data_IF_060038710709
#
_entry.id   IF_060038710709
#
_cell.length_a   1.000
_cell.length_b   1.000
_cell.length_c   1.000
_cell.angle_alpha   90.00
_cell.angle_beta   90.00
_cell.angle_gamma   90.00
#
_symmetry.space_group_name_H-M   'P 1'
#
loop_
_entity.id
_entity.type
_entity.pdbx_description
1 polymer ?
2 non-polymer ?
3 water ?
#
# COMPACT_ATOMS: atom_id res chain seq x y z
N UNK A 3 -26.70 18.47 7.08
CA UNK A 3 -25.80 17.39 7.45
C UNK A 3 -25.29 16.64 6.22
N UNK A 4 -24.89 17.38 5.18
CA UNK A 4 -24.33 16.74 3.99
C UNK A 4 -23.09 17.46 3.49
N UNK A 5 -22.59 18.46 4.21
CA UNK A 5 -21.47 19.27 3.73
C UNK A 5 -20.25 18.39 3.49
N UNK A 6 -19.91 17.53 4.46
CA UNK A 6 -18.70 16.74 4.34
C UNK A 6 -18.83 15.67 3.26
N UNK A 7 -19.99 15.01 3.21
CA UNK A 7 -20.22 14.01 2.17
C UNK A 7 -20.18 14.63 0.78
N UNK A 8 -20.68 15.87 0.64
CA UNK A 8 -20.65 16.57 -0.64
C UNK A 8 -19.23 16.91 -1.06
N UNK A 9 -18.42 17.41 -0.14
CA UNK A 9 -17.01 17.69 -0.42
C UNK A 9 -16.32 16.40 -0.88
N UNK A 10 -16.55 15.31 -0.17
CA UNK A 10 -15.93 14.03 -0.50
C UNK A 10 -16.32 13.58 -1.91
N UNK A 11 -17.62 13.59 -2.21
CA UNK A 11 -18.09 13.14 -3.52
C UNK A 11 -17.52 13.99 -4.66
N UNK A 12 -17.43 15.29 -4.47
CA UNK A 12 -17.10 16.16 -5.59
C UNK A 12 -15.61 16.47 -5.72
N UNK A 13 -14.82 16.32 -4.65
CA UNK A 13 -13.43 16.74 -4.70
C UNK A 13 -12.44 15.76 -4.12
N UNK A 14 -12.88 14.61 -3.61
CA UNK A 14 -11.96 13.72 -2.92
C UNK A 14 -11.97 12.33 -3.53
N UNK A 15 -13.13 11.69 -3.58
CA UNK A 15 -13.23 10.26 -3.89
C UNK A 15 -13.58 10.03 -5.35
N UNK A 16 -12.79 9.18 -6.01
CA UNK A 16 -13.18 8.68 -7.33
C UNK A 16 -14.49 7.91 -7.22
N UNK A 17 -15.45 8.13 -8.13
CA UNK A 17 -16.71 7.38 -8.06
C UNK A 17 -16.46 5.88 -8.04
N UNK A 18 -17.26 5.16 -7.24
CA UNK A 18 -16.97 3.76 -7.00
C UNK A 18 -17.10 2.92 -8.26
N UNK A 19 -18.00 3.29 -9.17
CA UNK A 19 -18.12 2.55 -10.42
C UNK A 19 -16.83 2.62 -11.23
N UNK A 20 -16.16 3.77 -11.23
CA UNK A 20 -14.88 3.89 -11.93
C UNK A 20 -13.76 3.21 -11.16
N UNK A 21 -13.80 3.24 -9.82
CA UNK A 21 -12.84 2.45 -9.05
C UNK A 21 -12.92 0.99 -9.47
N UNK A 22 -14.13 0.44 -9.47
CA UNK A 22 -14.33 -0.96 -9.79
C UNK A 22 -13.89 -1.29 -11.21
N UNK A 23 -14.26 -0.43 -12.17
CA UNK A 23 -13.93 -0.71 -13.56
C UNK A 23 -12.44 -0.65 -13.83
N UNK A 24 -11.77 0.36 -13.29
CA UNK A 24 -10.31 0.44 -13.47
C UNK A 24 -9.62 -0.74 -12.81
N UNK A 25 -10.13 -1.20 -11.66
CA UNK A 25 -9.54 -2.38 -11.02
C UNK A 25 -9.69 -3.62 -11.91
N UNK A 26 -10.86 -3.82 -12.51
CA UNK A 26 -11.04 -4.99 -13.35
C UNK A 26 -10.06 -4.98 -14.53
N UNK A 27 -9.88 -3.82 -15.14
CA UNK A 27 -8.95 -3.69 -16.27
C UNK A 27 -7.52 -3.95 -15.80
N UNK A 28 -7.10 -3.26 -14.75
CA UNK A 28 -5.72 -3.37 -14.28
C UNK A 28 -5.40 -4.80 -13.82
N UNK A 29 -6.34 -5.43 -13.12
CA UNK A 29 -6.08 -6.79 -12.64
C UNK A 29 -5.98 -7.78 -13.78
N UNK A 30 -6.69 -7.53 -14.89
CA UNK A 30 -6.59 -8.43 -16.03
C UNK A 30 -5.29 -8.23 -16.78
N UNK A 31 -4.87 -6.98 -16.99
CA UNK A 31 -3.56 -6.73 -17.60
C UNK A 31 -2.46 -7.42 -16.80
N UNK A 32 -2.50 -7.28 -15.47
CA UNK A 32 -1.43 -7.83 -14.65
C UNK A 32 -1.47 -9.37 -14.60
N UNK A 33 -2.65 -9.98 -14.66
CA UNK A 33 -2.69 -11.45 -14.74
C UNK A 33 -2.03 -11.93 -16.03
N UNK A 34 -2.29 -11.24 -17.15
CA UNK A 34 -1.62 -11.59 -18.39
C UNK A 34 -0.10 -11.49 -18.25
N UNK A 35 0.37 -10.42 -17.59
CA UNK A 35 1.81 -10.25 -17.42
C UNK A 35 2.40 -11.31 -16.52
N UNK A 36 1.72 -11.63 -15.40
CA UNK A 36 2.27 -12.60 -14.46
C UNK A 36 2.25 -14.00 -15.06
N UNK A 37 1.23 -14.32 -15.86
CA UNK A 37 1.21 -15.60 -16.56
C UNK A 37 2.39 -15.72 -17.51
N UNK A 38 2.75 -14.62 -18.18
CA UNK A 38 3.92 -14.65 -19.05
C UNK A 38 5.20 -14.78 -18.23
N UNK A 39 5.25 -14.15 -17.06
CA UNK A 39 6.40 -14.33 -16.17
C UNK A 39 6.63 -15.80 -15.84
N UNK A 40 5.54 -16.54 -15.59
CA UNK A 40 5.67 -17.97 -15.28
C UNK A 40 6.32 -18.74 -16.42
N UNK A 41 6.04 -18.35 -17.67
CA UNK A 41 6.63 -19.04 -18.80
C UNK A 41 8.13 -18.81 -18.90
N UNK A 42 8.64 -17.75 -18.27
CA UNK A 42 10.04 -17.35 -18.39
C UNK A 42 10.94 -17.88 -17.28
N UNK A 43 10.37 -18.49 -16.23
CA UNK A 43 11.18 -18.95 -15.12
C UNK A 43 10.45 -20.01 -14.31
N UNK A 44 10.85 -21.28 -14.42
CA UNK A 44 10.20 -22.33 -13.62
C UNK A 44 10.31 -22.10 -12.12
N UNK A 45 11.39 -21.50 -11.64
CA UNK A 45 11.51 -21.24 -10.21
C UNK A 45 10.48 -20.21 -9.76
N UNK A 46 10.24 -19.17 -10.57
CA UNK A 46 9.17 -18.24 -10.23
C UNK A 46 7.82 -18.94 -10.22
N UNK A 47 7.56 -19.80 -11.20
CA UNK A 47 6.28 -20.49 -11.23
C UNK A 47 6.11 -21.34 -9.98
N UNK A 48 7.19 -21.99 -9.52
CA UNK A 48 7.12 -22.82 -8.33
C UNK A 48 6.91 -21.98 -7.08
N UNK A 49 7.60 -20.83 -6.97
CA UNK A 49 7.49 -20.01 -5.78
C UNK A 49 6.17 -19.26 -5.70
N UNK A 50 5.60 -18.88 -6.84
CA UNK A 50 4.46 -17.98 -6.85
C UNK A 50 3.25 -18.61 -6.18
N UNK A 51 2.63 -17.84 -5.28
CA UNK A 51 1.39 -18.25 -4.64
C UNK A 51 0.21 -17.38 -5.07
N UNK A 52 0.33 -16.06 -4.94
CA UNK A 52 -0.78 -15.15 -5.23
C UNK A 52 -0.22 -13.73 -5.21
N UNK A 53 -1.09 -12.78 -5.55
CA UNK A 53 -0.73 -11.36 -5.48
C UNK A 53 -1.65 -10.68 -4.46
N UNK A 54 -1.13 -9.60 -3.88
CA UNK A 54 -1.91 -8.71 -3.02
C UNK A 54 -1.81 -7.32 -3.63
N UNK A 55 -2.94 -6.63 -3.75
CA UNK A 55 -2.98 -5.29 -4.32
C UNK A 55 -2.86 -4.29 -3.18
N UNK A 56 -1.72 -3.62 -3.09
CA UNK A 56 -1.39 -2.78 -1.95
C UNK A 56 -1.53 -1.31 -2.28
N UNK A 57 -1.89 -0.52 -1.28
CA UNK A 57 -1.87 0.93 -1.40
C UNK A 57 -3.22 1.54 -1.06
N UNK A 58 -3.22 2.88 -1.05
CA UNK A 58 -4.42 3.60 -0.63
C UNK A 58 -5.57 3.42 -1.61
N UNK A 59 -5.27 3.29 -2.91
CA UNK A 59 -6.33 3.04 -3.89
C UNK A 59 -7.12 1.77 -3.54
N UNK A 60 -6.43 0.68 -3.22
CA UNK A 60 -7.11 -0.56 -2.89
C UNK A 60 -7.65 -0.59 -1.46
N UNK A 61 -7.16 0.28 -0.59
CA UNK A 61 -7.74 0.46 0.73
C UNK A 61 -8.99 1.33 0.72
N UNK A 62 -9.29 1.98 -0.40
CA UNK A 62 -10.40 2.91 -0.40
C UNK A 62 -10.08 4.22 0.30
N UNK A 63 -8.80 4.58 0.37
CA UNK A 63 -8.35 5.76 1.12
C UNK A 63 -7.62 6.77 0.24
N UNK A 64 -7.67 6.62 -1.09
CA UNK A 64 -6.97 7.54 -1.98
C UNK A 64 -7.73 8.86 -2.10
N UNK A 65 -7.03 9.97 -1.92
CA UNK A 65 -7.57 11.30 -2.13
C UNK A 65 -7.29 11.72 -3.56
N UNK A 66 -8.36 12.03 -4.32
CA UNK A 66 -8.19 12.50 -5.68
C UNK A 66 -8.00 11.37 -6.67
N UNK A 67 -7.46 11.73 -7.83
CA UNK A 67 -7.29 10.75 -8.91
C UNK A 67 -6.22 9.73 -8.51
N UNK A 68 -6.53 8.43 -8.55
CA UNK A 68 -5.50 7.43 -8.24
C UNK A 68 -4.42 7.43 -9.30
N UNK A 69 -3.18 7.17 -8.86
CA UNK A 69 -2.03 7.27 -9.75
C UNK A 69 -1.16 6.02 -9.76
N UNK A 70 -1.11 5.28 -8.64
CA UNK A 70 -0.25 4.11 -8.57
C UNK A 70 -0.75 3.15 -7.49
N UNK A 71 -0.33 1.89 -7.61
CA UNK A 71 -0.43 0.95 -6.51
C UNK A 71 0.68 -0.08 -6.63
N UNK A 72 0.81 -0.90 -5.59
CA UNK A 72 1.83 -1.94 -5.53
C UNK A 72 1.23 -3.30 -5.84
N UNK A 73 1.82 -4.02 -6.79
CA UNK A 73 1.52 -5.44 -6.95
C UNK A 73 2.49 -6.21 -6.07
N UNK A 74 2.04 -6.63 -4.90
CA UNK A 74 2.84 -7.45 -4.00
C UNK A 74 2.75 -8.89 -4.48
N UNK A 75 3.82 -9.36 -5.12
CA UNK A 75 3.88 -10.70 -5.69
C UNK A 75 4.36 -11.64 -4.59
N UNK A 76 3.48 -12.51 -4.11
CA UNK A 76 3.75 -13.30 -2.91
C UNK A 76 4.36 -14.64 -3.30
N UNK A 77 5.64 -14.83 -2.96
CA UNK A 77 6.37 -16.07 -3.16
C UNK A 77 6.39 -16.85 -1.86
N UNK A 78 6.36 -18.18 -1.95
CA UNK A 78 6.29 -19.02 -0.77
C UNK A 78 7.43 -20.03 -0.79
N UNK A 79 8.26 -19.97 0.24
CA UNK A 79 9.33 -20.97 0.41
C UNK A 79 8.72 -22.22 1.01
N UNK A 80 8.91 -23.39 0.39
CA UNK A 80 8.39 -24.63 0.96
C UNK A 80 8.83 -24.81 2.41
N UNK A 81 7.87 -25.13 3.28
CA UNK A 81 8.15 -25.22 4.71
C UNK A 81 9.15 -26.33 5.00
N UNK A 82 9.27 -27.32 4.10
CA UNK A 82 10.23 -28.38 4.31
C UNK A 82 11.66 -27.84 4.40
N UNK A 83 11.94 -26.73 3.72
CA UNK A 83 13.24 -26.08 3.80
C UNK A 83 13.47 -25.39 5.13
N UNK A 84 12.47 -25.38 6.01
CA UNK A 84 12.51 -24.85 7.36
C UNK A 84 12.91 -23.38 7.40
N UNK A 85 12.10 -22.49 6.83
CA UNK A 85 12.35 -21.06 7.03
C UNK A 85 12.05 -20.65 8.46
N UNK A 86 12.88 -19.78 9.01
CA UNK A 86 12.73 -19.29 10.38
C UNK A 86 12.76 -17.77 10.36
N UNK A 87 11.70 -17.16 10.87
CA UNK A 87 11.58 -15.71 10.91
C UNK A 87 11.95 -15.24 12.32
N UNK A 88 12.87 -14.29 12.40
CA UNK A 88 13.31 -13.76 13.68
C UNK A 88 13.15 -12.25 13.71
N UNK A 89 12.62 -11.75 14.82
CA UNK A 89 12.53 -10.31 15.04
C UNK A 89 13.92 -9.70 15.12
N UNK A 90 14.16 -8.66 14.33
CA UNK A 90 15.49 -8.07 14.25
C UNK A 90 15.69 -7.01 15.33
N UNK A 91 16.92 -6.49 15.41
CA UNK A 91 17.25 -5.45 16.39
C UNK A 91 16.77 -4.06 15.97
N UNK A 92 16.01 -3.95 14.89
CA UNK A 92 15.36 -2.71 14.49
C UNK A 92 13.85 -2.95 14.52
N UNK A 93 13.11 -2.28 15.40
CA UNK A 93 11.67 -2.58 15.54
C UNK A 93 10.93 -2.44 14.21
N UNK A 94 10.11 -3.44 13.89
CA UNK A 94 9.36 -3.47 12.66
C UNK A 94 10.00 -4.28 11.55
N UNK A 95 11.26 -4.69 11.71
CA UNK A 95 11.98 -5.43 10.69
C UNK A 95 12.38 -6.80 11.20
N UNK A 96 12.50 -7.75 10.27
CA UNK A 96 12.78 -9.14 10.61
C UNK A 96 13.89 -9.68 9.73
N UNK A 97 14.50 -10.76 10.19
CA UNK A 97 15.40 -11.57 9.39
C UNK A 97 14.74 -12.90 9.08
N UNK A 98 15.13 -13.50 7.96
CA UNK A 98 14.56 -14.77 7.53
C UNK A 98 15.70 -15.67 7.07
N UNK A 99 15.86 -16.81 7.73
CA UNK A 99 16.89 -17.77 7.34
C UNK A 99 16.26 -19.13 7.12
N UNK A 100 16.93 -19.94 6.33
CA UNK A 100 16.48 -21.30 6.02
C UNK A 100 17.41 -22.28 6.72
N UNK A 101 16.82 -23.21 7.48
CA UNK A 101 17.62 -24.18 8.23
C UNK A 101 17.77 -25.53 7.54
N UNK A 102 17.08 -25.76 6.41
CA UNK A 102 17.10 -27.08 5.80
C UNK A 102 16.92 -26.98 4.27
N UNK A 103 17.57 -25.99 3.66
CA UNK A 103 17.48 -25.90 2.20
C UNK A 103 18.06 -27.12 1.52
N UNK A 104 19.19 -27.63 2.03
CA UNK A 104 19.81 -28.81 1.41
C UNK A 104 18.87 -30.00 1.42
N UNK A 105 18.17 -30.23 2.53
CA UNK A 105 17.23 -31.33 2.58
C UNK A 105 16.10 -31.17 1.60
N UNK A 106 15.65 -29.94 1.37
CA UNK A 106 14.63 -29.69 0.35
C UNK A 106 15.18 -29.97 -1.04
N UNK A 107 16.42 -29.57 -1.31
CA UNK A 107 17.00 -29.81 -2.63
C UNK A 107 17.11 -31.30 -2.92
N UNK A 108 17.25 -32.13 -1.88
CA UNK A 108 17.34 -33.58 -2.08
C UNK A 108 15.99 -34.23 -2.29
N UNK A 109 14.90 -33.47 -2.19
CA UNK A 109 13.57 -33.96 -2.50
C UNK A 109 13.30 -33.83 -3.99
N UNK A 110 12.39 -34.65 -4.54
CA UNK A 110 12.07 -34.53 -5.97
C UNK A 110 11.58 -33.15 -6.36
N UNK A 111 10.68 -32.56 -5.57
CA UNK A 111 10.16 -31.23 -5.86
C UNK A 111 11.21 -30.13 -5.67
N UNK A 112 12.36 -30.46 -5.08
CA UNK A 112 13.40 -29.46 -4.88
C UNK A 112 14.26 -29.19 -6.10
N UNK A 113 14.11 -30.00 -7.16
CA UNK A 113 14.94 -29.87 -8.35
C UNK A 113 14.87 -28.46 -8.93
N UNK A 114 13.66 -27.90 -9.05
CA UNK A 114 13.53 -26.57 -9.62
C UNK A 114 14.11 -25.48 -8.73
N UNK A 115 14.45 -25.82 -7.48
CA UNK A 115 15.09 -24.87 -6.57
C UNK A 115 16.61 -24.93 -6.62
N UNK A 116 17.18 -25.54 -7.66
CA UNK A 116 18.64 -25.71 -7.72
C UNK A 116 19.37 -24.38 -7.57
N UNK A 117 18.82 -23.31 -8.15
CA UNK A 117 19.49 -22.01 -8.10
C UNK A 117 18.91 -21.07 -7.06
N UNK A 118 18.05 -21.55 -6.16
CA UNK A 118 17.43 -20.66 -5.18
C UNK A 118 18.47 -20.00 -4.29
N UNK A 119 19.43 -20.79 -3.78
CA UNK A 119 20.47 -20.22 -2.92
C UNK A 119 21.25 -19.13 -3.63
N UNK A 120 21.73 -19.42 -4.85
CA UNK A 120 22.50 -18.44 -5.60
C UNK A 120 21.70 -17.15 -5.82
N UNK A 121 20.41 -17.28 -6.11
CA UNK A 121 19.62 -16.15 -6.55
C UNK A 121 19.07 -15.31 -5.39
N UNK A 122 18.85 -15.91 -4.22
CA UNK A 122 18.12 -15.25 -3.15
C UNK A 122 18.86 -15.11 -1.83
N UNK A 123 19.86 -15.94 -1.54
CA UNK A 123 20.38 -16.08 -0.19
C UNK A 123 21.79 -15.50 -0.07
N UNK A 124 22.04 -14.86 1.06
CA UNK A 124 23.37 -14.37 1.39
C UNK A 124 24.07 -15.43 2.24
N UNK A 125 25.13 -15.05 2.95
CA UNK A 125 25.84 -16.00 3.79
C UNK A 125 24.92 -16.55 4.87
N UNK A 126 25.09 -17.84 5.17
CA UNK A 126 24.32 -18.56 6.18
C UNK A 126 22.85 -18.72 5.81
N UNK A 127 22.54 -18.62 4.51
CA UNK A 127 21.19 -18.88 3.99
C UNK A 127 20.17 -17.90 4.55
N UNK A 128 20.57 -16.64 4.71
CA UNK A 128 19.63 -15.57 5.03
C UNK A 128 19.04 -15.02 3.74
N UNK A 129 17.72 -14.84 3.73
CA UNK A 129 17.05 -14.18 2.62
C UNK A 129 17.56 -12.76 2.48
N UNK A 130 17.93 -12.38 1.26
CA UNK A 130 18.59 -11.10 1.02
C UNK A 130 17.70 -10.21 0.16
N UNK A 131 17.45 -8.98 0.65
CA UNK A 131 16.53 -8.07 -0.06
C UNK A 131 17.10 -7.66 -1.41
N UNK A 132 18.39 -7.31 -1.45
CA UNK A 132 18.98 -6.88 -2.71
C UNK A 132 18.98 -7.97 -3.76
N UNK A 133 19.34 -9.19 -3.37
CA UNK A 133 19.33 -10.30 -4.31
C UNK A 133 17.91 -10.56 -4.83
N UNK A 134 16.92 -10.53 -3.94
CA UNK A 134 15.53 -10.73 -4.33
C UNK A 134 15.09 -9.67 -5.34
N UNK A 135 15.41 -8.41 -5.06
CA UNK A 135 15.00 -7.33 -5.97
C UNK A 135 15.68 -7.46 -7.32
N UNK A 136 16.96 -7.83 -7.33
CA UNK A 136 17.66 -8.00 -8.60
C UNK A 136 17.09 -9.16 -9.39
N UNK A 137 16.71 -10.24 -8.70
CA UNK A 137 16.13 -11.39 -9.38
C UNK A 137 14.80 -11.02 -10.04
N UNK A 138 13.95 -10.29 -9.32
CA UNK A 138 12.66 -9.91 -9.90
C UNK A 138 12.83 -8.93 -11.05
N UNK A 139 13.73 -7.96 -10.90
CA UNK A 139 14.01 -7.02 -11.98
C UNK A 139 14.45 -7.76 -13.25
N UNK A 140 15.35 -8.73 -13.11
CA UNK A 140 15.79 -9.52 -14.25
C UNK A 140 14.63 -10.28 -14.89
N UNK A 141 13.78 -10.89 -14.05
CA UNK A 141 12.64 -11.64 -14.58
C UNK A 141 11.64 -10.73 -15.30
N UNK A 142 11.40 -9.54 -14.76
CA UNK A 142 10.50 -8.60 -15.41
C UNK A 142 11.06 -8.16 -16.76
N UNK A 143 12.36 -7.86 -16.83
CA UNK A 143 12.99 -7.51 -18.10
C UNK A 143 12.88 -8.66 -19.11
N UNK A 144 13.19 -9.87 -18.66
CA UNK A 144 13.08 -11.04 -19.53
C UNK A 144 11.67 -11.18 -20.09
N UNK A 145 10.67 -10.95 -19.24
CA UNK A 145 9.27 -11.07 -19.65
C UNK A 145 8.87 -9.97 -20.63
N UNK A 146 9.25 -8.72 -20.33
CA UNK A 146 8.95 -7.60 -21.22
C UNK A 146 9.46 -7.85 -22.64
N UNK A 147 10.63 -8.49 -22.77
CA UNK A 147 11.21 -8.73 -24.09
C UNK A 147 10.39 -9.70 -24.93
N UNK A 148 9.57 -10.55 -24.31
CA UNK A 148 8.79 -11.53 -25.05
C UNK A 148 7.42 -10.99 -25.48
N UNK A 149 7.05 -9.80 -25.08
CA UNK A 149 5.76 -9.24 -25.41
C UNK A 149 5.84 -8.46 -26.71
N UNK A 150 4.72 -8.31 -27.43
CA UNK A 150 4.72 -7.47 -28.63
C UNK A 150 4.97 -6.01 -28.25
N UNK A 151 5.88 -5.38 -28.97
CA UNK A 151 6.17 -3.96 -28.76
C UNK A 151 5.60 -3.15 -29.92
N UNK A 152 4.97 -2.03 -29.59
CA UNK A 152 4.58 -1.03 -30.57
C UNK A 152 5.31 0.26 -30.22
N UNK A 153 5.33 1.18 -31.19
CA UNK A 153 5.91 2.53 -30.99
C UNK A 153 7.35 2.35 -30.52
N UNK A 154 7.74 2.95 -29.40
CA UNK A 154 9.12 2.85 -28.88
C UNK A 154 9.07 2.09 -27.56
N UNK A 155 9.36 0.79 -27.60
CA UNK A 155 9.46 -0.04 -26.41
C UNK A 155 8.19 0.04 -25.57
N UNK A 156 7.04 0.06 -26.23
CA UNK A 156 5.75 0.01 -25.56
C UNK A 156 5.14 -1.37 -25.79
N UNK A 157 4.89 -2.11 -24.71
CA UNK A 157 4.29 -3.43 -24.83
C UNK A 157 2.80 -3.29 -25.13
N UNK A 158 2.29 -4.22 -25.94
CA UNK A 158 0.86 -4.25 -26.24
C UNK A 158 0.28 -5.58 -25.74
N UNK A 159 -0.71 -5.48 -24.86
CA UNK A 159 -1.42 -6.63 -24.33
C UNK A 159 -2.91 -6.47 -24.56
N UNK A 160 -3.58 -7.59 -24.78
CA UNK A 160 -5.03 -7.60 -24.98
C UNK A 160 -5.68 -8.48 -23.93
N UNK A 161 -6.94 -8.17 -23.62
CA UNK A 161 -7.76 -9.00 -22.74
C UNK A 161 -9.22 -8.71 -23.06
N UNK A 162 -10.12 -9.15 -22.17
CA UNK A 162 -11.54 -9.03 -22.46
C UNK A 162 -12.02 -7.58 -22.43
N UNK A 163 -11.22 -6.67 -21.89
CA UNK A 163 -11.59 -5.26 -21.84
C UNK A 163 -10.97 -4.44 -22.97
N UNK A 164 -10.20 -5.07 -23.84
CA UNK A 164 -9.65 -4.37 -24.98
C UNK A 164 -8.14 -4.48 -25.10
N UNK A 165 -7.52 -3.44 -25.66
CA UNK A 165 -6.09 -3.42 -25.92
C UNK A 165 -5.44 -2.35 -25.04
N UNK A 166 -4.27 -2.68 -24.50
CA UNK A 166 -3.62 -1.81 -23.53
C UNK A 166 -2.14 -1.71 -23.83
N UNK A 167 -1.56 -0.60 -23.43
CA UNK A 167 -0.15 -0.30 -23.64
C UNK A 167 0.56 -0.28 -22.30
N UNK A 168 1.74 -0.91 -22.25
CA UNK A 168 2.53 -0.96 -21.03
C UNK A 168 3.89 -0.35 -21.32
N UNK A 169 4.20 0.70 -20.59
CA UNK A 169 5.54 1.29 -20.57
C UNK A 169 6.19 0.95 -19.23
N UNK A 170 7.52 1.01 -19.18
CA UNK A 170 8.18 0.58 -17.96
C UNK A 170 9.44 1.38 -17.72
N UNK A 171 9.85 1.38 -16.46
CA UNK A 171 11.04 2.10 -15.98
C UNK A 171 11.30 1.64 -14.55
N UNK A 172 12.46 2.02 -14.02
CA UNK A 172 12.82 1.67 -12.66
C UNK A 172 13.21 2.93 -11.91
N UNK A 173 12.28 3.49 -11.15
CA UNK A 173 12.54 4.64 -10.32
C UNK A 173 12.75 4.31 -8.86
N UNK A 174 12.88 3.04 -8.54
CA UNK A 174 13.09 2.60 -7.18
C UNK A 174 13.48 1.14 -7.16
N UNK A 175 13.35 0.50 -6.00
CA UNK A 175 13.74 -0.92 -5.90
C UNK A 175 12.96 -1.82 -6.84
N UNK A 176 11.69 -1.50 -7.11
CA UNK A 176 10.85 -2.33 -7.95
C UNK A 176 10.62 -1.67 -9.31
N UNK A 177 10.52 -2.50 -10.34
CA UNK A 177 10.11 -2.03 -11.65
C UNK A 177 8.71 -1.43 -11.58
N UNK A 178 8.47 -0.39 -12.36
CA UNK A 178 7.15 0.20 -12.52
C UNK A 178 6.61 -0.12 -13.92
N UNK A 179 5.38 -0.58 -13.97
CA UNK A 179 4.63 -0.67 -15.23
C UNK A 179 3.63 0.46 -15.31
N UNK A 180 3.78 1.32 -16.32
CA UNK A 180 2.77 2.33 -16.60
C UNK A 180 1.74 1.77 -17.56
N UNK A 181 0.48 1.65 -17.13
CA UNK A 181 -0.56 0.99 -17.92
C UNK A 181 -1.51 2.04 -18.47
N UNK A 182 -1.72 2.00 -19.78
CA UNK A 182 -2.58 2.96 -20.47
C UNK A 182 -3.52 2.21 -21.41
N UNK A 183 -4.65 2.85 -21.73
CA UNK A 183 -5.45 2.38 -22.85
C UNK A 183 -4.65 2.52 -24.14
N UNK A 184 -4.90 1.61 -25.09
CA UNK A 184 -4.24 1.74 -26.39
C UNK A 184 -4.63 3.03 -27.09
N UNK A 185 -5.77 3.63 -26.73
CA UNK A 185 -6.18 4.91 -27.29
C UNK A 185 -5.40 6.09 -26.71
N UNK A 186 -4.56 5.87 -25.70
CA UNK A 186 -3.65 6.88 -25.19
C UNK A 186 -3.87 7.28 -23.74
N UNK A 187 -5.05 7.07 -23.18
CA UNK A 187 -5.33 7.55 -21.84
C UNK A 187 -4.62 6.72 -20.78
N UNK A 188 -3.91 7.39 -19.89
CA UNK A 188 -3.20 6.71 -18.80
C UNK A 188 -4.20 6.16 -17.78
N UNK A 189 -3.92 4.95 -17.29
CA UNK A 189 -4.77 4.37 -16.25
C UNK A 189 -4.08 4.43 -14.89
N UNK A 190 -2.96 3.73 -14.72
CA UNK A 190 -2.27 3.72 -13.44
C UNK A 190 -0.88 3.13 -13.60
N UNK A 191 0.01 3.51 -12.68
CA UNK A 191 1.32 2.89 -12.53
C UNK A 191 1.24 1.77 -11.52
N UNK A 192 1.99 0.69 -11.76
CA UNK A 192 2.03 -0.46 -10.85
C UNK A 192 3.48 -0.85 -10.59
N UNK A 193 3.86 -0.91 -9.31
CA UNK A 193 5.18 -1.39 -8.92
C UNK A 193 5.13 -2.88 -8.64
N UNK A 194 6.11 -3.61 -9.17
CA UNK A 194 6.13 -5.08 -9.09
C UNK A 194 7.08 -5.45 -7.96
N UNK A 195 6.52 -5.77 -6.79
CA UNK A 195 7.28 -5.92 -5.55
C UNK A 195 7.34 -7.41 -5.18
N UNK A 196 8.56 -7.95 -5.15
CA UNK A 196 8.77 -9.35 -4.78
C UNK A 196 8.72 -9.51 -3.26
N UNK A 197 7.75 -10.30 -2.78
CA UNK A 197 7.54 -10.50 -1.35
C UNK A 197 7.55 -12.00 -1.03
N UNK A 198 7.68 -12.32 0.24
CA UNK A 198 7.61 -13.70 0.72
C UNK A 198 6.50 -13.82 1.75
N UNK A 199 5.61 -14.80 1.55
CA UNK A 199 4.39 -14.95 2.35
C UNK A 199 4.54 -16.16 3.27
N UNK A 200 3.98 -16.04 4.48
CA UNK A 200 4.11 -17.06 5.51
C UNK A 200 2.77 -17.33 6.16
N UNK A 201 2.66 -18.51 6.78
CA UNK A 201 1.45 -18.94 7.47
C UNK A 201 1.44 -18.42 8.90
N UNK A 202 0.29 -18.60 9.56
CA UNK A 202 0.08 -18.00 10.85
C UNK A 202 1.08 -18.42 11.91
N UNK A 203 1.64 -19.62 11.78
CA UNK A 203 2.60 -20.13 12.76
C UNK A 203 3.85 -19.25 12.85
N UNK A 204 4.19 -18.53 11.79
CA UNK A 204 5.40 -17.73 11.75
C UNK A 204 5.19 -16.30 12.20
N UNK A 205 3.98 -15.95 12.62
CA UNK A 205 3.67 -14.59 13.03
C UNK A 205 4.57 -14.16 14.18
N UNK A 206 5.22 -13.00 14.10
CA UNK A 206 6.18 -12.61 15.15
C UNK A 206 5.48 -12.31 16.47
N UNK A 207 6.13 -12.70 17.58
CA UNK A 207 5.51 -12.51 18.89
C UNK A 207 6.31 -11.53 19.76
N UNK A 208 7.63 -11.45 19.54
CA UNK A 208 8.49 -10.68 20.44
C UNK A 208 8.33 -9.19 20.15
N UNK A 209 7.43 -8.55 20.90
CA UNK A 209 7.18 -7.14 20.75
C UNK A 209 6.18 -6.78 19.68
N UNK A 210 5.47 -7.76 19.11
CA UNK A 210 4.55 -7.52 18.01
C UNK A 210 3.12 -7.81 18.44
N UNK A 211 2.19 -7.05 17.86
CA UNK A 211 0.77 -7.27 18.11
C UNK A 211 0.31 -8.55 17.43
N UNK A 212 -0.57 -9.29 18.09
CA UNK A 212 -1.06 -10.54 17.53
C UNK A 212 -2.06 -10.27 16.40
N UNK A 213 -2.24 -11.28 15.56
CA UNK A 213 -3.15 -11.21 14.43
C UNK A 213 -4.60 -11.11 14.91
N UNK A 214 -5.34 -10.06 14.55
CA UNK A 214 -6.76 -10.00 14.96
C UNK A 214 -7.65 -10.99 14.22
N UNK A 215 -7.21 -11.56 13.10
CA UNK A 215 -8.02 -12.46 12.30
C UNK A 215 -7.26 -13.74 11.97
N UNK A 216 -6.83 -14.50 12.99
CA UNK A 216 -5.99 -15.67 12.71
C UNK A 216 -6.68 -16.77 11.93
N UNK A 217 -8.02 -16.84 11.95
CA UNK A 217 -8.68 -17.90 11.19
C UNK A 217 -8.95 -17.51 9.74
N UNK A 218 -9.37 -16.26 9.48
CA UNK A 218 -9.76 -15.88 8.13
C UNK A 218 -8.68 -15.12 7.37
N UNK A 219 -7.74 -14.47 8.06
CA UNK A 219 -6.58 -13.83 7.43
C UNK A 219 -5.29 -14.36 8.06
N UNK A 220 -5.00 -15.65 7.90
CA UNK A 220 -3.87 -16.23 8.64
C UNK A 220 -2.51 -15.80 8.13
N UNK A 221 -2.40 -15.36 6.87
CA UNK A 221 -1.10 -15.16 6.24
C UNK A 221 -0.66 -13.70 6.32
N UNK A 222 0.66 -13.52 6.38
CA UNK A 222 1.28 -12.20 6.29
C UNK A 222 2.50 -12.34 5.41
N UNK A 223 3.09 -11.23 5.01
CA UNK A 223 4.26 -11.34 4.16
C UNK A 223 5.31 -10.31 4.53
N UNK A 224 6.53 -10.55 4.05
CA UNK A 224 7.65 -9.66 4.27
C UNK A 224 7.97 -8.98 2.95
N UNK A 225 8.44 -7.74 3.06
CA UNK A 225 8.61 -6.84 1.92
C UNK A 225 10.07 -6.39 1.90
N UNK A 226 10.73 -6.35 0.73
CA UNK A 226 12.17 -6.06 0.69
C UNK A 226 12.52 -4.59 0.79
N UNK A 227 11.87 -3.88 1.71
CA UNK A 227 12.17 -2.49 1.99
C UNK A 227 13.06 -2.42 3.22
N UNK A 228 14.28 -1.96 3.06
CA UNK A 228 15.22 -1.87 4.16
C UNK A 228 14.90 -0.67 5.04
N UNK A 229 15.43 -0.63 6.28
CA UNK A 229 15.27 0.53 7.15
C UNK A 229 15.88 1.79 6.56
N UNK A 232 21.29 3.56 7.48
CA UNK A 232 22.29 2.49 7.38
C UNK A 232 22.18 1.47 8.50
N UNK A 233 22.09 0.18 8.12
CA UNK A 233 22.11 -0.92 9.09
C UNK A 233 23.04 -2.01 8.56
N UNK A 234 23.49 -2.87 9.47
CA UNK A 234 24.39 -3.96 9.15
C UNK A 234 23.90 -5.20 9.89
N UNK A 235 23.91 -6.37 9.24
CA UNK A 235 24.36 -6.64 7.86
C UNK A 235 23.42 -6.16 6.77
N UNK A 236 24.02 -5.66 5.69
CA UNK A 236 23.28 -5.14 4.56
C UNK A 236 22.49 -6.25 3.88
N UNK A 237 21.21 -5.99 3.61
CA UNK A 237 20.38 -6.91 2.85
C UNK A 237 19.56 -7.88 3.67
N UNK A 238 19.85 -8.02 4.97
CA UNK A 238 19.12 -8.99 5.79
C UNK A 238 17.80 -8.48 6.32
N UNK A 239 17.58 -7.17 6.32
CA UNK A 239 16.43 -6.58 7.01
C UNK A 239 15.24 -6.48 6.07
N UNK A 240 14.15 -7.18 6.43
CA UNK A 240 12.91 -7.16 5.68
C UNK A 240 11.83 -6.44 6.49
N UNK A 241 10.96 -5.72 5.80
CA UNK A 241 9.79 -5.12 6.42
C UNK A 241 8.65 -6.12 6.47
N UNK A 242 7.77 -5.96 7.47
CA UNK A 242 6.56 -6.76 7.57
C UNK A 242 5.40 -6.01 6.94
N UNK A 243 4.55 -6.75 6.23
CA UNK A 243 3.31 -6.21 5.70
C UNK A 243 2.15 -6.94 6.37
N UNK A 244 1.38 -6.20 7.17
CA UNK A 244 0.11 -6.65 7.71
C UNK A 244 -1.05 -5.93 7.04
N UNK A 245 -0.83 -5.53 5.77
CA UNK A 245 -1.83 -4.75 5.04
C UNK A 245 -3.12 -5.54 4.80
N UNK A 246 -3.03 -6.87 4.68
CA UNK A 246 -4.26 -7.63 4.50
C UNK A 246 -5.14 -7.55 5.73
N UNK A 247 -4.53 -7.59 6.93
CA UNK A 247 -5.28 -7.45 8.17
C UNK A 247 -5.75 -6.02 8.38
N UNK A 248 -4.91 -5.03 8.05
CA UNK A 248 -5.32 -3.63 8.16
C UNK A 248 -6.54 -3.34 7.30
N UNK A 249 -6.61 -3.94 6.11
CA UNK A 249 -7.73 -3.69 5.22
C UNK A 249 -9.04 -4.19 5.82
N UNK A 250 -8.99 -5.31 6.55
CA UNK A 250 -10.19 -5.81 7.22
C UNK A 250 -10.56 -4.91 8.40
N UNK A 251 -9.57 -4.45 9.15
CA UNK A 251 -9.82 -3.59 10.30
C UNK A 251 -10.55 -2.30 9.90
N UNK A 252 -10.22 -1.73 8.73
CA UNK A 252 -10.83 -0.47 8.31
C UNK A 252 -12.14 -0.66 7.55
N UNK A 253 -12.52 -1.90 7.25
CA UNK A 253 -13.70 -2.18 6.44
C UNK A 253 -14.95 -2.19 7.31
N UNK A 254 -16.10 -2.02 6.68
CA UNK A 254 -17.40 -2.08 7.34
C UNK A 254 -17.47 -1.12 8.52
N UNK A 255 -17.00 0.12 8.31
CA UNK A 255 -17.00 1.12 9.37
C UNK A 255 -17.53 2.46 8.88
N UNK A 256 -18.45 2.42 7.92
CA UNK A 256 -19.35 3.53 7.60
C UNK A 256 -18.63 4.86 7.42
N UNK A 257 -18.58 5.68 8.47
CA UNK A 257 -17.97 7.01 8.36
C UNK A 257 -16.45 7.00 8.30
N UNK A 258 -15.81 5.85 8.53
CA UNK A 258 -14.36 5.85 8.76
C UNK A 258 -13.58 6.32 7.53
N UNK A 259 -13.83 5.72 6.36
CA UNK A 259 -12.99 6.03 5.21
C UNK A 259 -13.20 7.46 4.71
N UNK A 260 -14.43 7.99 4.66
CA UNK A 260 -14.56 9.43 4.39
C UNK A 260 -13.79 10.29 5.38
N UNK A 261 -13.83 9.95 6.67
CA UNK A 261 -13.11 10.74 7.67
C UNK A 261 -11.61 10.69 7.44
N UNK A 262 -11.07 9.52 7.09
CA UNK A 262 -9.64 9.43 6.83
C UNK A 262 -9.26 10.33 5.66
N UNK A 263 -10.05 10.27 4.59
CA UNK A 263 -9.72 11.01 3.38
C UNK A 263 -9.86 12.52 3.59
N UNK A 264 -10.85 12.95 4.38
CA UNK A 264 -10.96 14.36 4.71
C UNK A 264 -9.73 14.86 5.45
N UNK A 265 -9.24 14.06 6.40
CA UNK A 265 -8.02 14.45 7.12
C UNK A 265 -6.81 14.39 6.20
N UNK A 266 -6.73 13.38 5.32
CA UNK A 266 -5.62 13.33 4.37
C UNK A 266 -5.66 14.52 3.42
N UNK A 267 -6.85 14.96 3.03
CA UNK A 267 -6.97 16.14 2.18
C UNK A 267 -6.45 17.37 2.91
N UNK A 268 -6.79 17.51 4.19
CA UNK A 268 -6.26 18.60 5.00
C UNK A 268 -4.74 18.50 5.10
N UNK A 269 -4.21 17.29 5.27
CA UNK A 269 -2.77 17.10 5.34
C UNK A 269 -2.09 17.53 4.06
N UNK A 270 -2.66 17.17 2.91
CA UNK A 270 -2.08 17.54 1.63
C UNK A 270 -2.01 19.05 1.46
N UNK A 271 -2.99 19.76 1.99
CA UNK A 271 -3.00 21.21 1.81
C UNK A 271 -2.11 21.94 2.83
N UNK A 272 -2.08 21.48 4.08
CA UNK A 272 -1.47 22.27 5.14
C UNK A 272 -0.22 21.65 5.77
N UNK A 273 -0.02 20.33 5.72
CA UNK A 273 1.16 19.71 6.34
C UNK A 273 1.57 18.44 5.61
N UNK A 274 2.13 18.58 4.39
CA UNK A 274 2.59 17.39 3.65
C UNK A 274 3.78 16.70 4.30
N UNK A 275 4.34 17.29 5.36
CA UNK A 275 5.40 16.65 6.12
C UNK A 275 4.99 15.31 6.72
N UNK A 276 3.70 15.06 6.87
CA UNK A 276 3.18 13.86 7.51
C UNK A 276 2.80 12.85 6.43
N UNK A 277 3.37 11.65 6.50
CA UNK A 277 3.06 10.61 5.53
C UNK A 277 1.67 10.05 5.75
N UNK A 278 1.04 9.65 4.65
CA UNK A 278 -0.33 9.12 4.71
C UNK A 278 -0.44 7.92 5.64
N UNK A 279 0.58 7.06 5.67
CA UNK A 279 0.49 5.88 6.54
C UNK A 279 0.46 6.26 8.01
N UNK A 280 1.01 7.43 8.36
CA UNK A 280 0.94 7.87 9.75
C UNK A 280 -0.49 8.20 10.14
N UNK A 281 -1.26 8.77 9.20
CA UNK A 281 -2.68 9.03 9.45
C UNK A 281 -3.45 7.71 9.53
N UNK A 282 -3.18 6.81 8.58
CA UNK A 282 -3.79 5.48 8.65
C UNK A 282 -3.51 4.81 9.99
N UNK A 283 -2.26 4.93 10.47
CA UNK A 283 -1.89 4.32 11.75
C UNK A 283 -2.68 4.93 12.91
N UNK A 284 -2.85 6.25 12.91
CA UNK A 284 -3.66 6.88 13.94
C UNK A 284 -5.07 6.28 13.96
N UNK A 285 -5.65 6.04 12.78
CA UNK A 285 -6.99 5.46 12.75
C UNK A 285 -7.01 4.01 13.21
N UNK A 286 -5.95 3.24 12.96
CA UNK A 286 -5.86 1.91 13.55
C UNK A 286 -5.91 1.97 15.07
N UNK A 287 -5.18 2.93 15.67
CA UNK A 287 -5.24 3.11 17.11
C UNK A 287 -6.64 3.54 17.56
N UNK A 288 -7.27 4.44 16.80
CA UNK A 288 -8.62 4.89 17.15
C UNK A 288 -9.61 3.73 17.07
N UNK A 289 -9.48 2.88 16.05
CA UNK A 289 -10.33 1.69 15.96
C UNK A 289 -10.19 0.84 17.22
N UNK A 290 -8.96 0.67 17.71
CA UNK A 290 -8.75 -0.15 18.89
C UNK A 290 -9.35 0.50 20.14
N UNK A 291 -9.32 1.83 20.20
CA UNK A 291 -9.78 2.55 21.38
C UNK A 291 -11.29 2.68 21.43
N UNK A 292 -11.93 2.89 20.28
CA UNK A 292 -13.33 3.24 20.22
C UNK A 292 -14.21 1.99 20.21
N UNK A 293 -15.39 2.12 20.80
CA UNK A 293 -16.43 1.12 20.55
C UNK A 293 -16.81 1.15 19.07
N UNK A 294 -17.35 0.01 18.60
CA UNK A 294 -17.73 -0.07 17.19
C UNK A 294 -18.80 0.96 16.82
N UNK A 295 -19.66 1.33 17.76
CA UNK A 295 -20.74 2.27 17.45
C UNK A 295 -20.24 3.66 17.07
N UNK A 296 -18.98 3.98 17.41
CA UNK A 296 -18.45 5.30 17.10
C UNK A 296 -18.54 5.61 15.61
N UNK A 297 -18.31 4.61 14.77
CA UNK A 297 -18.26 4.82 13.32
C UNK A 297 -19.63 5.01 12.69
N UNK A 298 -20.70 4.87 13.46
CA UNK A 298 -22.05 5.12 12.97
C UNK A 298 -22.56 6.50 13.35
N UNK A 299 -21.74 7.32 14.01
CA UNK A 299 -22.12 8.69 14.30
C UNK A 299 -22.11 9.51 13.01
N UNK A 300 -22.53 10.77 13.11
CA UNK A 300 -22.55 11.61 11.93
C UNK A 300 -21.13 11.76 11.38
N UNK A 301 -21.05 12.01 10.07
CA UNK A 301 -19.73 12.24 9.48
C UNK A 301 -19.04 13.44 10.12
N UNK A 302 -19.80 14.49 10.44
CA UNK A 302 -19.20 15.64 11.12
C UNK A 302 -18.59 15.24 12.46
N UNK A 303 -19.33 14.46 13.25
CA UNK A 303 -18.82 14.10 14.58
C UNK A 303 -17.61 13.18 14.48
N UNK A 304 -17.65 12.19 13.58
CA UNK A 304 -16.49 11.31 13.41
C UNK A 304 -15.29 12.11 12.93
N UNK A 305 -15.49 12.99 11.94
CA UNK A 305 -14.39 13.80 11.44
C UNK A 305 -13.80 14.69 12.52
N UNK A 306 -14.65 15.42 13.25
CA UNK A 306 -14.17 16.33 14.28
C UNK A 306 -13.46 15.57 15.40
N UNK A 307 -14.00 14.43 15.80
CA UNK A 307 -13.40 13.71 16.92
C UNK A 307 -12.07 13.09 16.53
N UNK A 308 -12.00 12.47 15.34
CA UNK A 308 -10.74 11.87 14.92
C UNK A 308 -9.70 12.93 14.59
N UNK A 309 -10.14 14.10 14.09
CA UNK A 309 -9.19 15.18 13.85
C UNK A 309 -8.57 15.67 15.14
N UNK A 310 -9.37 15.80 16.21
CA UNK A 310 -8.84 16.19 17.51
C UNK A 310 -7.84 15.16 18.02
N UNK A 311 -8.16 13.86 17.89
CA UNK A 311 -7.27 12.82 18.39
C UNK A 311 -6.00 12.72 17.55
N UNK A 312 -6.12 12.91 16.23
CA UNK A 312 -4.96 13.01 15.35
C UNK A 312 -4.02 14.13 15.81
N UNK A 313 -4.59 15.28 16.17
CA UNK A 313 -3.76 16.38 16.67
C UNK A 313 -3.04 16.02 17.95
N UNK A 314 -3.67 15.22 18.82
CA UNK A 314 -3.03 14.83 20.07
C UNK A 314 -1.82 13.93 19.82
N UNK A 315 -1.90 13.03 18.83
CA UNK A 315 -0.74 12.24 18.45
C UNK A 315 0.40 13.14 17.98
N UNK A 316 0.08 14.11 17.12
CA UNK A 316 1.11 15.01 16.59
C UNK A 316 1.71 15.84 17.72
N UNK A 317 0.85 16.40 18.57
CA UNK A 317 1.34 17.19 19.71
C UNK A 317 2.21 16.36 20.63
N UNK A 318 1.81 15.12 20.89
CA UNK A 318 2.63 14.20 21.69
C UNK A 318 3.90 13.78 20.98
N UNK A 319 4.00 14.05 19.67
CA UNK A 319 5.18 13.72 18.85
C UNK A 319 5.45 12.22 18.85
N UNK A 320 4.40 11.42 18.89
CA UNK A 320 4.55 9.96 18.86
C UNK A 320 3.36 9.33 18.16
N UNK A 321 3.63 8.58 17.10
CA UNK A 321 2.64 7.72 16.48
C UNK A 321 3.24 6.31 16.46
N UNK A 322 2.97 5.49 17.46
CA UNK A 322 3.55 4.14 17.48
C UNK A 322 3.07 3.33 16.28
N UNK A 323 4.02 2.66 15.63
CA UNK A 323 3.68 1.62 14.67
C UNK A 323 2.67 0.68 15.30
N UNK A 324 1.55 0.47 14.61
CA UNK A 324 0.43 -0.26 15.22
C UNK A 324 0.81 -1.68 15.58
N UNK A 325 1.71 -2.30 14.82
CA UNK A 325 2.07 -3.70 15.00
C UNK A 325 3.31 -3.91 15.84
N UNK A 326 4.11 -2.87 16.06
CA UNK A 326 5.33 -2.98 16.87
C UNK A 326 5.56 -1.61 17.50
N UNK A 327 5.08 -1.45 18.74
CA UNK A 327 4.95 -0.12 19.33
C UNK A 327 6.29 0.57 19.56
N UNK A 328 7.38 -0.18 19.65
CA UNK A 328 8.68 0.44 19.86
C UNK A 328 9.17 1.23 18.66
N UNK A 329 8.47 1.17 17.54
CA UNK A 329 8.79 1.97 16.35
C UNK A 329 7.87 3.20 16.38
N UNK A 330 8.46 4.38 16.63
CA UNK A 330 7.72 5.64 16.54
C UNK A 330 7.79 6.14 15.10
N UNK A 331 6.66 6.09 14.40
CA UNK A 331 6.65 6.39 12.98
C UNK A 331 7.08 7.82 12.69
N UNK A 332 6.91 8.74 13.63
CA UNK A 332 7.34 10.12 13.43
C UNK A 332 8.50 10.48 14.34
N UNK A 333 9.20 9.47 14.88
CA UNK A 333 10.35 9.74 15.74
C UNK A 333 11.47 10.47 15.04
N UNK A 334 11.50 10.44 13.71
CA UNK A 334 12.55 11.11 12.94
C UNK A 334 12.22 12.56 12.61
N UNK A 335 10.99 13.01 12.85
CA UNK A 335 10.61 14.39 12.53
C UNK A 335 10.99 15.33 13.67
N UNK A 336 11.43 16.53 13.30
CA UNK A 336 11.95 17.47 14.28
C UNK A 336 10.82 18.01 15.16
N UNK A 337 11.09 18.24 16.45
CA UNK A 337 10.06 18.81 17.34
C UNK A 337 9.47 20.12 16.85
N UNK A 338 10.29 21.00 16.27
CA UNK A 338 9.78 22.27 15.76
C UNK A 338 8.74 22.02 14.66
N UNK A 339 9.04 21.10 13.75
CA UNK A 339 8.09 20.77 12.68
C UNK A 339 6.78 20.26 13.25
N UNK A 340 6.85 19.33 14.21
CA UNK A 340 5.63 18.77 14.78
C UNK A 340 4.87 19.79 15.62
N UNK A 341 5.59 20.67 16.32
CA UNK A 341 4.94 21.74 17.07
C UNK A 341 4.16 22.67 16.12
N UNK A 342 4.79 23.06 15.01
CA UNK A 342 4.12 23.95 14.06
C UNK A 342 2.90 23.28 13.45
N UNK A 343 3.01 22.00 13.11
CA UNK A 343 1.86 21.31 12.50
C UNK A 343 0.73 21.18 13.50
N UNK A 344 1.05 20.82 14.75
CA UNK A 344 0.01 20.72 15.77
C UNK A 344 -0.65 22.06 16.04
N UNK A 345 0.13 23.15 16.03
CA UNK A 345 -0.46 24.47 16.20
C UNK A 345 -1.37 24.83 15.02
N UNK A 346 -0.94 24.49 13.81
CA UNK A 346 -1.78 24.66 12.62
C UNK A 346 -3.14 23.97 12.81
N UNK A 347 -3.10 22.69 13.16
CA UNK A 347 -4.33 21.90 13.25
C UNK A 347 -5.22 22.43 14.36
N UNK A 348 -4.61 22.85 15.47
CA UNK A 348 -5.40 23.43 16.56
C UNK A 348 -6.14 24.68 16.13
N UNK A 349 -5.48 25.56 15.37
CA UNK A 349 -6.16 26.73 14.82
C UNK A 349 -7.33 26.31 13.94
N UNK A 350 -7.13 25.30 13.10
CA UNK A 350 -8.19 24.85 12.20
C UNK A 350 -9.37 24.33 12.99
N UNK A 351 -9.11 23.51 14.03
CA UNK A 351 -10.18 22.98 14.86
C UNK A 351 -11.00 24.11 15.47
N UNK A 352 -10.32 25.14 15.99
CA UNK A 352 -11.04 26.28 16.57
C UNK A 352 -11.88 26.98 15.51
N UNK A 353 -11.39 27.03 14.28
CA UNK A 353 -12.07 27.78 13.23
C UNK A 353 -13.29 27.04 12.68
N UNK A 354 -13.33 25.72 12.79
CA UNK A 354 -14.41 24.92 12.24
C UNK A 354 -15.30 24.32 13.32
N UNK A 355 -14.83 24.25 14.57
CA UNK A 355 -15.56 23.83 15.75
C UNK A 355 -17.06 24.09 15.67
N UNK A 356 -17.44 25.37 15.58
CA UNK A 356 -18.82 25.81 15.56
C UNK A 356 -19.19 26.45 14.23
N UNK A 357 -18.39 26.21 13.20
CA UNK A 357 -18.61 26.80 11.87
C UNK A 357 -18.29 25.75 10.83
N UNK A 358 -19.18 24.79 10.62
CA UNK A 358 -18.89 23.74 9.63
C UNK A 358 -18.77 24.28 8.21
N UNK A 359 -19.32 25.46 7.93
CA UNK A 359 -19.14 26.06 6.61
C UNK A 359 -17.70 26.50 6.35
N UNK A 360 -16.86 26.55 7.38
CA UNK A 360 -15.44 26.87 7.21
C UNK A 360 -14.60 25.65 6.86
N UNK A 361 -15.15 24.44 6.95
CA UNK A 361 -14.34 23.24 6.70
C UNK A 361 -13.81 23.24 5.27
N UNK A 362 -14.68 23.50 4.30
CA UNK A 362 -14.26 23.51 2.90
C UNK A 362 -13.20 24.55 2.63
N UNK A 363 -13.22 25.66 3.38
CA UNK A 363 -12.20 26.69 3.19
C UNK A 363 -10.81 26.19 3.58
N UNK A 364 -10.72 25.27 4.54
CA UNK A 364 -9.44 24.70 4.94
C UNK A 364 -9.05 23.49 4.13
N UNK A 365 -10.03 22.71 3.66
CA UNK A 365 -9.71 21.48 2.95
C UNK A 365 -9.32 21.72 1.50
N UNK A 366 -9.92 22.73 0.86
CA UNK A 366 -9.75 22.96 -0.57
C UNK A 366 -8.76 24.08 -0.83
N UNK A 367 -8.01 23.93 -1.92
CA UNK A 367 -7.25 25.05 -2.44
C UNK A 367 -8.23 26.14 -2.86
N UNK A 368 -7.70 27.37 -3.02
CA UNK A 368 -8.57 28.46 -3.46
C UNK A 368 -9.18 28.14 -4.82
N UNK A 369 -8.40 27.49 -5.69
CA UNK A 369 -8.91 27.12 -7.01
C UNK A 369 -9.99 26.05 -6.91
N UNK A 370 -9.81 25.05 -6.03
CA UNK A 370 -10.86 24.07 -5.79
C UNK A 370 -12.08 24.72 -5.16
N UNK A 371 -11.87 25.67 -4.26
CA UNK A 371 -13.00 26.28 -3.56
C UNK A 371 -13.89 27.06 -4.52
N UNK A 372 -13.31 27.69 -5.54
CA UNK A 372 -14.10 28.38 -6.54
C UNK A 372 -15.01 27.41 -7.30
N UNK A 373 -14.44 26.28 -7.73
CA UNK A 373 -15.25 25.27 -8.42
C UNK A 373 -16.30 24.68 -7.48
N UNK A 374 -15.94 24.53 -6.20
CA UNK A 374 -16.89 24.04 -5.20
C UNK A 374 -18.12 24.94 -5.11
N UNK A 375 -17.90 26.26 -4.99
CA UNK A 375 -19.03 27.19 -4.88
C UNK A 375 -19.85 27.19 -6.17
N UNK A 376 -19.18 27.06 -7.32
CA UNK A 376 -19.87 27.10 -8.60
C UNK A 376 -20.57 25.79 -8.95
N UNK A 377 -20.48 24.78 -8.09
CA UNK A 377 -21.23 23.54 -8.28
C UNK A 377 -20.53 22.45 -9.06
N UNK A 378 -19.24 22.60 -9.34
CA UNK A 378 -18.53 21.63 -10.17
C UNK A 378 -18.20 20.37 -9.39
N UNK A 379 -18.07 19.26 -10.12
CA UNK A 379 -17.65 17.95 -9.60
C UNK A 379 -16.42 17.54 -10.39
N UNK A 380 -15.24 17.60 -9.75
CA UNK A 380 -13.99 17.30 -10.44
C UNK A 380 -13.62 15.82 -10.35
N UNK A 381 -14.35 15.03 -9.58
CA UNK A 381 -14.07 13.61 -9.48
C UNK A 381 -14.89 12.77 -10.46
N UNK A 382 -16.01 13.30 -10.94
CA UNK A 382 -16.93 12.49 -11.77
C UNK A 382 -16.23 11.94 -13.01
N UNK A 383 -15.36 12.72 -13.63
CA UNK A 383 -14.65 12.28 -14.84
C UNK A 383 -13.13 12.26 -14.64
N UNK A 384 -12.69 12.07 -13.39
CA UNK A 384 -11.25 12.10 -13.11
C UNK A 384 -10.52 10.91 -13.72
N UNK A 385 -11.15 9.73 -13.74
CA UNK A 385 -10.53 8.53 -14.30
C UNK A 385 -11.61 7.57 -14.78
N UNK A 386 -12.28 7.91 -15.88
CA UNK A 386 -13.32 7.02 -16.42
C UNK A 386 -12.72 5.69 -16.86
N UNK A 387 -13.32 4.60 -16.41
CA UNK A 387 -12.88 3.28 -16.86
C UNK A 387 -13.14 3.10 -18.35
N UNK A 388 -14.20 3.74 -18.86
CA UNK A 388 -14.48 3.81 -20.28
C UNK A 388 -14.17 5.21 -20.76
N UNK A 389 -13.01 5.45 -21.38
CA UNK A 389 -12.65 6.82 -21.76
C UNK A 389 -13.54 7.36 -22.87
N UNK A 390 -13.58 8.69 -22.94
CA UNK A 390 -14.49 9.37 -23.85
C UNK A 390 -14.18 9.05 -25.30
N UNK A 391 -12.94 8.73 -25.62
CA UNK A 391 -12.55 8.43 -27.00
C UNK A 391 -13.10 7.08 -27.45
X LIG B 1 -12.33 -1.24 19.75
#
# INVERSE_FOLDING_TARGET
SMENILNDINKRFISLPEEDVRGNKQILESVLRTFVEQMKTQDPLFKALFRRVFYGGSFYDGLKVGKPEEFDLDILLHIPIYAQPVLNESNVPGFVWLKLNNLDGWLRQPEGRVYKDFRKKFLADNDFLDTGKTLRWMESLVQKTLNTLPWVNNATCELTNEFGTFHINWWKGGPAMTLGISHSSGEKIMDVDLVACFVFSGDKWPINGYRSNPFPSTKPEFFIVPKKPQGPVNPQGRYWSLSFQEQERVLIDNKNRLKPAVKLIKKLKEKTHPNIASYYIKTVFLHIIEQKDQSFWNKSLREVFMTTLREYNEFIADQSIPYYWCRKNNLIGHLAPITLNNISNRIGYIIKDIENNPENIAKHLLTKEEYTKYIQGEDVMAEALPALPASQTSSCVII
MN MN
#
